data_IF_686782677880
#
_entry.id   IF_686782677880
#
_cell.length_a   1.000
_cell.length_b   1.000
_cell.length_c   1.000
_cell.angle_alpha   90.00
_cell.angle_beta   90.00
_cell.angle_gamma   90.00
#
_symmetry.space_group_name_H-M   'P 1'
#
loop_
_entity.id
_entity.type
_entity.pdbx_description
1 polymer ?
#
# COMPACT_ATOMS: atom_id res chain seq x y z
N UNK A 1 13.67 -9.12 4.97
CA UNK A 1 12.37 -9.35 3.94
C UNK A 1 12.99 -8.59 2.56
N UNK A 2 12.45 -9.00 1.39
CA UNK A 2 12.59 -8.27 0.47
C UNK A 2 10.91 -7.34 -0.01
N UNK A 3 11.29 -6.52 -0.49
CA UNK A 3 10.27 -5.74 -0.59
C UNK A 3 10.27 -5.05 -2.75
N UNK A 4 9.36 -5.34 -2.45
CA UNK A 4 9.27 -4.55 -4.14
C UNK A 4 7.85 -3.58 -4.62
N UNK A 5 8.28 -2.67 -5.39
CA UNK A 5 7.97 -1.66 -6.03
C UNK A 5 7.45 -1.64 -7.22
N UNK A 6 6.63 -1.09 -8.13
CA UNK A 6 6.14 -1.28 -9.33
C UNK A 6 6.17 -0.17 -10.17
N UNK A 7 7.09 0.96 -10.95
CA UNK A 7 6.82 2.39 -11.33
C UNK A 7 7.29 2.56 -12.59
N UNK A 8 7.46 3.13 -13.25
CA UNK A 8 7.80 4.14 -14.46
C UNK A 8 9.13 3.82 -14.72
N UNK A 9 10.06 3.98 -13.47
CA UNK A 9 11.53 4.24 -13.30
C UNK A 9 11.77 4.02 -12.37
N UNK A 10 13.41 3.43 -12.00
CA UNK A 10 14.18 2.91 -10.82
C UNK A 10 14.18 4.24 -9.77
N UNK A 11 13.69 3.75 -8.39
CA UNK A 11 13.58 4.20 -7.06
C UNK A 11 14.93 4.12 -6.37
N UNK A 12 15.62 4.07 -6.71
CA UNK A 12 16.85 3.92 -5.42
C UNK A 12 16.62 5.04 -4.33
N UNK A 13 16.53 5.86 -4.31
CA UNK A 13 15.65 6.99 -2.79
C UNK A 13 14.72 7.34 -2.90
N UNK A 14 13.38 6.47 -2.32
CA UNK A 14 12.38 6.52 -2.39
C UNK A 14 12.23 7.64 -1.24
N UNK A 15 11.39 8.08 -1.72
CA UNK A 15 10.58 9.99 -0.93
C UNK A 15 9.06 9.61 -0.89
N UNK A 16 8.49 10.71 0.10
CA UNK A 16 7.33 10.61 0.40
C UNK A 16 6.25 11.51 0.16
N UNK A 17 7.17 13.04 -0.94
CA UNK A 17 6.60 13.80 -1.24
C UNK A 17 5.96 13.74 -2.76
N UNK A 18 6.48 12.77 -3.63
CA UNK A 18 6.08 12.40 -4.78
C UNK A 18 4.77 11.20 -4.63
N UNK A 19 4.66 10.67 -3.54
CA UNK A 19 3.25 10.14 -3.35
C UNK A 19 1.79 10.94 -3.38
N UNK A 20 0.74 10.02 -3.41
CA UNK A 20 -0.41 10.52 -3.64
C UNK A 20 -1.60 10.78 -2.06
N UNK A 21 -2.10 11.84 -1.66
CA UNK A 21 -2.43 11.94 -0.53
C UNK A 21 -3.17 11.23 -0.17
N UNK A 22 -4.73 10.92 -1.12
CA UNK A 22 -5.75 10.05 -0.90
C UNK A 22 -5.99 8.66 -1.33
N UNK A 23 -5.09 7.76 -0.96
CA UNK A 23 -5.02 6.53 -1.58
C UNK A 23 -4.96 5.48 -0.09
N UNK A 24 -5.15 4.45 -0.35
CA UNK A 24 -5.63 3.64 0.59
C UNK A 24 -4.89 3.82 2.13
N UNK A 25 -3.56 3.76 2.15
CA UNK A 25 -3.05 4.40 3.52
C UNK A 25 -2.34 5.76 3.62
N UNK A 26 -3.05 6.25 2.81
CA UNK A 26 -2.41 7.85 2.82
C UNK A 26 -1.18 8.26 2.26
N UNK A 27 -0.42 9.26 2.30
CA UNK A 27 0.75 9.14 1.79
C UNK A 27 2.10 8.66 2.34
N UNK A 28 2.27 8.13 1.37
CA UNK A 28 3.68 7.37 1.45
C UNK A 28 4.17 6.32 0.37
N UNK A 29 5.22 5.79 1.18
CA UNK A 29 5.77 4.79 -0.17
C UNK A 29 5.47 3.56 0.11
N UNK A 30 4.58 3.18 -1.36
CA UNK A 30 4.07 1.83 -1.05
C UNK A 30 5.25 0.14 -1.82
N UNK A 31 5.41 -0.96 -0.83
CA UNK A 31 5.73 -1.70 -1.53
C UNK A 31 5.46 -2.45 -0.94
N UNK A 32 5.52 -4.11 -1.84
CA UNK A 32 5.11 -5.61 -1.54
C UNK A 32 5.58 -6.30 -1.58
N UNK A 33 5.49 -7.78 -0.38
CA UNK A 33 6.78 -8.77 -0.58
C UNK A 33 6.60 -9.55 -1.63
N UNK A 34 5.14 -9.26 -2.08
CA UNK A 34 4.72 -10.05 -3.27
C UNK A 34 5.43 -9.28 -5.06
N UNK A 35 6.25 -10.36 -5.33
CA UNK A 35 6.39 -9.86 -6.54
C UNK A 35 5.70 -9.70 -7.67
N UNK A 36 4.71 -10.92 -8.01
CA UNK A 36 3.77 -10.76 -8.68
C UNK A 36 2.82 -9.85 -8.66
N UNK A 37 2.69 -9.05 -7.26
CA UNK A 37 1.77 -7.70 -8.08
C UNK A 37 2.56 -6.61 -7.60
N UNK A 38 3.63 -6.13 -7.15
CA UNK A 38 4.35 -5.07 -7.94
C UNK A 38 4.85 -5.16 -9.48
N UNK A 39 4.47 -6.51 -10.05
CA UNK A 39 4.84 -6.61 -11.73
C UNK A 39 3.72 -6.16 -12.32
N UNK A 40 2.26 -6.37 -11.51
CA UNK A 40 0.98 -6.01 -12.08
C UNK A 40 0.85 -4.62 -11.86
N UNK A 41 1.22 -4.27 -11.18
CA UNK A 41 1.37 -2.89 -10.94
C UNK A 41 2.34 -1.61 -12.23
N UNK A 42 3.40 -2.38 -12.35
CA UNK A 42 4.12 -2.31 -13.86
C UNK A 42 3.51 -2.41 -15.02
N UNK A 43 2.64 -3.02 -14.79
CA UNK A 43 1.83 -3.22 -16.36
C UNK A 43 1.01 -1.98 -16.77
N UNK A 44 0.64 -1.72 -15.62
CA UNK A 44 -0.46 -0.16 -16.35
C UNK A 44 0.60 1.02 -16.72
N UNK A 45 2.33 0.86 -16.73
CA UNK A 45 2.58 1.82 -17.02
C UNK A 45 3.47 1.16 -18.77
N UNK A 46 3.36 0.20 -18.83
CA UNK A 46 3.78 0.23 -20.16
C UNK A 46 2.24 -0.27 -21.68
N UNK A 47 1.00 -0.12 -20.91
CA UNK A 47 -0.37 0.21 -21.49
C UNK A 47 0.01 1.56 -21.68
N UNK A 48 0.53 2.50 -20.79
CA UNK A 48 0.58 3.89 -21.40
C UNK A 48 1.52 4.33 -22.18
N UNK A 49 2.62 3.63 -22.75
CA UNK A 49 3.53 3.25 -23.38
C UNK A 49 4.96 3.97 -22.67
N UNK A 50 5.08 3.69 -21.74
CA UNK A 50 5.90 3.99 -20.69
C UNK A 50 6.79 2.93 -20.22
N UNK A 51 8.13 3.00 -19.59
CA UNK A 51 8.76 1.83 -19.31
C UNK A 51 7.84 1.34 -17.97
N UNK A 52 8.58 -0.15 -17.37
CA UNK A 52 7.74 -0.65 -16.64
C UNK A 52 8.71 -1.28 -15.66
N UNK A 53 9.24 -0.72 -14.58
CA UNK A 53 10.48 -0.92 -13.63
C UNK A 53 9.86 -1.33 -12.57
N UNK A 54 10.60 -2.39 -12.10
CA UNK A 54 10.25 -3.21 -10.45
C UNK A 54 11.86 -2.57 -9.36
N UNK A 55 11.32 -1.69 -8.91
CA UNK A 55 12.58 -1.62 -7.59
C UNK A 55 12.35 -2.54 -6.34
N UNK A 56 13.67 -2.71 -6.10
CA UNK A 56 13.94 -4.20 -4.98
C UNK A 56 14.46 -3.22 -4.04
N UNK A 57 14.05 -3.88 -2.73
CA UNK A 57 14.83 -3.33 -1.26
C UNK A 57 14.33 -4.16 -0.58
N UNK A 58 15.48 -4.68 0.40
CA UNK A 58 15.77 -5.26 1.44
C UNK A 58 14.98 -4.04 2.82
N UNK A 59 14.35 -4.79 3.97
CA UNK A 59 13.61 -4.31 4.78
C UNK A 59 14.44 -5.20 6.16
N UNK A 60 15.12 -3.88 6.94
CA UNK A 60 15.51 -3.62 8.21
C UNK A 60 14.49 -4.40 9.31
N UNK A 61 13.87 -5.76 9.53
CA UNK A 61 12.97 -6.21 10.24
C UNK A 61 13.29 -5.59 11.78
N UNK A 62 14.04 -5.52 12.52
CA UNK A 62 14.61 -4.76 13.64
C UNK A 62 14.64 -2.83 13.75
N UNK A 63 14.64 -2.54 13.18
CA UNK A 63 14.27 -1.46 12.28
C UNK A 63 13.00 -1.28 12.02
N UNK A 64 12.28 -1.59 11.68
CA UNK A 64 10.88 -2.04 11.21
C UNK A 64 10.22 -1.99 12.77
N UNK A 65 10.67 -2.74 13.54
CA UNK A 65 9.70 -2.98 14.36
C UNK A 65 9.88 -1.67 15.80
N UNK A 66 11.21 -0.99 15.40
CA UNK A 66 11.06 0.34 16.48
C UNK A 66 10.07 1.63 15.82
N UNK A 67 9.74 1.49 15.01
CA UNK A 67 8.76 2.25 13.96
C UNK A 67 7.48 2.40 14.85
N UNK A 68 6.54 3.28 14.58
CA UNK A 68 4.96 2.99 15.05
C UNK A 68 4.23 2.54 14.06
N UNK A 69 3.74 1.58 14.29
CA UNK A 69 3.14 0.03 12.97
C UNK A 69 1.43 0.23 13.37
N UNK A 70 1.18 0.55 12.73
CA UNK A 70 -0.41 -0.61 12.10
C UNK A 70 -0.27 -1.51 11.44
N UNK A 71 -0.96 -2.38 11.80
CA UNK A 71 -0.91 -3.64 11.01
C UNK A 71 -2.40 -4.57 10.70
N UNK A 72 -3.17 -4.86 9.69
CA UNK A 72 -4.07 -5.05 9.63
C UNK A 72 -4.19 -6.80 8.66
N UNK A 73 -4.41 -7.62 9.49
CA UNK A 73 -3.91 -9.52 9.40
C UNK A 73 -5.09 -9.80 8.24
N UNK A 74 -6.02 -9.12 8.27
CA UNK A 74 -7.48 -9.05 7.52
C UNK A 74 -8.44 -7.98 6.94
N UNK A 75 -9.07 -8.21 6.39
CA UNK A 75 -10.35 -6.93 5.81
C UNK A 75 -10.97 -6.50 6.73
N UNK A 76 -10.81 -6.00 8.09
CA UNK A 76 -11.41 -6.06 9.35
C UNK A 76 -12.07 -4.59 8.80
N UNK A 77 -13.27 -4.45 9.80
CA UNK A 77 -14.05 -2.93 10.18
C UNK A 77 -12.87 -2.08 10.00
N UNK A 78 -12.34 -2.34 11.36
CA UNK A 78 -10.87 -1.07 11.39
C UNK A 78 -9.79 -1.24 10.41
N UNK A 79 -10.01 -2.28 9.11
CA UNK A 79 -8.81 -1.83 7.80
C UNK A 79 -9.79 -0.98 7.47
N UNK A 80 -11.33 -1.01 6.79
CA UNK A 80 -11.87 -0.12 6.11
C UNK A 80 -12.01 0.99 6.66
N UNK A 81 -12.65 1.35 8.09
CA UNK A 81 -12.83 2.59 8.54
C UNK A 81 -11.36 3.38 8.37
N UNK A 82 -10.03 2.70 8.42
CA UNK A 82 -8.45 3.05 8.09
C UNK A 82 -8.67 3.93 6.73
N UNK A 83 -8.75 2.94 5.99
CA UNK A 83 -9.01 3.24 4.53
C UNK A 83 -10.06 4.76 4.09
N UNK A 84 -11.35 4.30 4.81
CA UNK A 84 -12.31 5.46 4.15
C UNK A 84 -11.56 6.74 5.10
N UNK A 85 -11.10 6.85 5.89
CA UNK A 85 -10.52 8.30 6.49
C UNK A 85 -8.86 8.59 5.90
N UNK A 86 -8.72 7.77 5.53
CA UNK A 86 -7.24 8.06 4.74
C UNK A 86 -7.65 8.41 3.24
N UNK A 87 -8.80 7.90 2.53
CA UNK A 87 -9.14 8.38 1.27
C UNK A 87 -9.64 9.31 1.33
N UNK A 88 -10.60 10.07 2.29
CA UNK A 88 -11.34 11.22 2.77
C UNK A 88 -10.67 12.62 3.31
N UNK A 89 -9.10 12.30 3.72
CA UNK A 89 -8.63 13.26 4.03
C UNK A 89 -8.53 13.33 5.71
N UNK A 90 -9.21 12.94 6.10
CA UNK A 90 -9.55 12.56 8.12
C UNK A 90 -8.53 11.76 8.77
N UNK A 91 -7.30 11.19 8.27
CA UNK A 91 -6.91 10.59 9.16
C UNK A 91 -5.89 11.69 9.17
N UNK A 92 -5.52 11.58 10.73
CA UNK A 92 -4.50 12.45 11.38
C UNK A 92 -3.59 11.82 12.80
N UNK A 93 -3.33 9.86 12.33
CA UNK A 93 -2.89 9.18 12.79
C UNK A 93 -1.70 9.68 12.38
N UNK A 94 -0.19 9.03 13.18
CA UNK A 94 1.29 9.38 13.19
C UNK A 94 1.82 8.02 12.74
N UNK A 95 1.42 6.85 12.51
CA UNK A 95 1.70 5.85 12.33
C UNK A 95 3.02 6.27 10.74
N UNK A 96 4.14 5.79 11.30
CA UNK A 96 5.81 5.54 10.13
C UNK A 96 5.21 4.44 9.26
N UNK A 97 4.56 3.41 9.52
CA UNK A 97 4.37 2.02 8.73
C UNK A 97 2.99 1.37 9.15
N UNK A 98 2.31 1.57 8.04
CA UNK A 98 1.22 0.72 7.84
C UNK A 98 1.27 -0.32 6.94
N UNK A 99 0.48 -1.27 7.41
CA UNK A 99 0.82 -3.27 6.86
C UNK A 99 -0.60 -3.41 6.81
N UNK A 100 -1.28 -4.06 5.11
CA UNK A 100 -2.62 -4.40 5.23
C UNK A 100 -2.80 -4.83 3.58
N UNK A 101 -3.85 -5.15 3.47
CA UNK A 101 -4.64 -5.84 2.44
C UNK A 101 -4.86 -4.45 1.25
N UNK A 102 -4.25 -4.94 0.06
CA UNK A 102 -4.57 -3.97 -0.87
C UNK A 102 -5.70 -4.51 -1.60
N UNK A 103 -6.35 -3.49 -1.80
CA UNK A 103 -7.93 -3.20 -2.28
C UNK A 103 -7.92 -3.82 -4.37
N UNK A 104 -7.72 -4.73 -3.81
CA UNK A 104 -8.27 -5.05 -5.91
C UNK A 104 -8.95 -4.64 -6.26
N UNK A 105 -9.92 -4.71 -7.59
CA UNK A 105 -10.66 -4.50 -8.01
C UNK A 105 -12.03 -4.78 -7.14
N UNK A 106 -12.19 -5.87 -6.73
CA UNK A 106 -13.42 -6.64 -5.89
C UNK A 106 -13.70 -5.59 -4.61
N UNK A 107 -12.25 -5.88 -3.83
CA UNK A 107 -11.80 -5.12 -2.81
C UNK A 107 -12.78 -3.43 -2.29
N UNK A 108 -12.09 -2.90 -3.62
CA UNK A 108 -11.70 -1.20 -4.10
C UNK A 108 -13.51 -1.50 -4.80
N UNK A 109 -14.24 -1.91 -5.20
CA UNK A 109 -15.56 -1.63 -5.36
C UNK A 109 -16.50 -1.62 -4.05
N UNK A 110 -16.33 -2.94 -2.96
CA UNK A 110 -16.77 -2.86 -2.01
C UNK A 110 -16.46 -0.92 -0.65
N UNK A 111 -15.36 -0.71 -0.70
CA UNK A 111 -14.54 0.55 -0.29
C UNK A 111 -15.40 1.92 -0.97
N UNK A 112 -15.34 1.60 -1.99
CA UNK A 112 -16.38 2.99 -2.78
C UNK A 112 -17.49 2.59 -2.32
N UNK A 113 -18.40 1.89 -2.73
CA UNK A 113 -19.96 1.90 -2.23
C UNK A 113 -20.11 2.16 -0.80
N UNK A 114 -19.30 1.65 0.07
CA UNK A 114 -19.19 2.01 1.85
C UNK A 114 -18.85 3.82 1.77
N UNK A 115 -17.62 3.87 1.32
CA UNK A 115 -17.39 5.17 0.78
C UNK A 115 -18.48 6.30 0.64
N UNK A 116 -19.28 6.07 -0.44
CA UNK A 116 -20.59 6.75 -0.80
C UNK A 116 -21.53 7.05 -0.14
N UNK A 117 -21.72 5.36 1.00
CA UNK A 117 -22.98 5.45 1.72
C UNK A 117 -24.21 4.64 0.61
N UNK A 118 -23.54 4.08 0.04
CA UNK A 118 -24.24 3.18 -0.86
C UNK A 118 -24.94 1.63 -0.04
N UNK A 119 -23.74 1.11 0.66
CA UNK A 119 -24.23 0.22 1.72
C UNK A 119 -23.60 0.60 2.98
N UNK A 120 -23.98 -0.21 4.32
CA UNK A 120 -23.69 -0.22 5.25
C UNK A 120 -22.37 -0.79 5.53
N UNK A 121 -21.88 -0.22 6.99
CA UNK A 121 -20.80 -1.23 7.35
C UNK A 121 -21.33 -2.86 7.49
N UNK A 122 -22.38 -3.39 7.87
CA UNK A 122 -22.48 -5.25 7.80
C UNK A 122 -22.54 -5.79 6.84
N UNK A 123 -22.77 -4.69 5.31
CA UNK A 123 -23.13 -4.86 4.11
C UNK A 123 -21.45 -5.46 3.65
N UNK A 124 -20.77 -4.08 4.02
CA UNK A 124 -19.31 -3.77 3.35
C UNK A 124 -18.83 -5.37 3.84
N UNK A 125 -18.69 -5.65 5.46
CA UNK A 125 -18.17 -6.45 5.70
C UNK A 125 -18.55 -8.05 5.72
N UNK A 126 -19.84 -7.98 5.30
CA UNK A 126 -20.02 -9.50 4.84
C UNK A 126 -19.67 -9.77 3.05
N UNK A 127 -19.29 -8.66 2.17
CA UNK A 127 -18.17 -8.62 1.12
C UNK A 127 -17.23 -9.39 0.85
N UNK A 128 -16.28 -8.31 1.92
CA UNK A 128 -15.06 -8.46 2.65
C UNK A 128 -14.60 -9.96 3.34
N UNK A 129 -15.12 -10.43 3.86
CA UNK A 129 -14.99 -11.16 5.01
C UNK A 129 -14.50 -12.95 4.20
N UNK A 130 -14.63 -12.99 2.81
CA UNK A 130 -13.67 -14.11 2.30
C UNK A 130 -12.53 -13.93 1.50
N UNK A 131 -12.55 -12.49 1.13
CA UNK A 131 -11.31 -11.57 0.43
C UNK A 131 -10.18 -12.21 1.59
N UNK A 132 -9.17 -12.83 0.24
CA UNK A 132 -7.71 -13.01 1.24
C UNK A 132 -7.14 -11.75 0.89
N UNK A 133 -6.45 -11.31 1.74
CA UNK A 133 -5.22 -10.02 1.56
C UNK A 133 -4.06 -10.23 0.61
N UNK A 134 -3.77 -9.72 -0.21
CA UNK A 134 -2.34 -9.40 -0.56
C UNK A 134 -2.16 -8.06 0.36
N UNK A 135 -0.66 -8.48 0.80
CA UNK A 135 -0.10 -7.29 1.80
C UNK A 135 0.85 -6.26 1.15
N UNK A 136 0.51 -5.14 1.32
CA UNK A 136 1.51 -4.08 1.17
C UNK A 136 1.96 -3.56 2.52
N UNK A 137 3.03 -2.54 2.35
CA UNK A 137 3.70 -1.94 3.51
C UNK A 137 3.55 -0.66 2.68
N UNK A 138 2.80 0.28 3.83
CA UNK A 138 2.64 1.90 3.36
C UNK A 138 4.01 2.70 4.32
N UNK A 139 5.19 3.29 3.65
CA UNK A 139 6.16 3.92 4.89
C UNK A 139 5.70 5.73 4.49
N UNK A 140 5.17 5.55 5.54
CA UNK A 140 4.50 7.52 5.47
C UNK A 140 5.56 8.59 6.18
N UNK A 141 6.81 8.17 6.61
CA UNK A 141 7.59 9.38 7.06
C UNK A 141 9.06 8.91 6.50
N UNK A 142 9.79 10.08 6.88
CA UNK A 142 11.75 9.92 6.14
C UNK A 142 11.66 8.63 7.45
N UNK A 143 11.76 9.03 8.36
CA UNK A 143 12.17 7.82 9.56
C UNK A 143 11.76 6.63 9.16
N UNK A 144 10.70 6.16 8.51
CA UNK A 144 10.30 4.95 7.91
C UNK A 144 11.17 4.64 6.79
N UNK A 145 11.49 5.13 6.24
CA UNK A 145 11.87 4.71 4.90
C UNK A 145 13.70 4.62 5.02
N UNK A 146 14.54 5.04 5.76
CA UNK A 146 15.18 4.08 6.63
C UNK A 146 15.37 3.25 6.76
N UNK A 147 14.66 2.39 7.34
CA UNK A 147 14.65 1.10 7.05
C UNK A 147 14.45 0.21 5.97
N UNK A 148 14.38 0.98 4.97
CA UNK A 148 14.55 0.30 3.18
C UNK A 148 16.46 0.83 2.96
N UNK A 149 16.47 -0.70 2.20
CA UNK A 149 17.93 -0.21 1.22
C UNK A 149 17.48 -1.32 0.42
N UNK A 150 18.36 0.20 -0.84
CA UNK A 150 17.89 -0.44 -2.44
C UNK A 150 18.91 -1.61 -3.05
N UNK A 151 18.29 -2.67 -3.43
CA UNK A 151 19.45 -3.72 -4.09
C UNK A 151 18.85 -3.24 -5.42
N UNK A 152 18.73 -2.85 -6.16
CA UNK A 152 18.84 -3.27 -7.70
C UNK A 152 17.17 -2.67 -7.91
N UNK A 153 17.26 -2.69 -9.49
CA UNK A 153 16.20 -2.42 -10.30
C UNK A 153 15.68 -3.80 -11.64
N UNK A 154 14.92 -4.24 -11.78
CA UNK A 154 14.41 -5.03 -13.14
C UNK A 154 13.51 -3.97 -14.28
N UNK A 155 13.55 -4.04 -15.42
CA UNK A 155 12.80 -3.49 -16.30
C UNK A 155 12.22 -5.04 -17.01
N UNK A 156 10.93 -4.33 -17.30
CA UNK A 156 10.17 -5.73 -17.67
C UNK A 156 9.61 -5.33 -19.16
#
# INVERSE_FOLDING_TARGET
>A
MILYHGSNLAIPKPDILHSRPYVDFGRGFYATPLKEQAEQWCKRYKRQGKEAVLSIYSMDERKMAERKLLSFDTYSLDWLDFVVKCRSGQDKSDYDIVIGGIANDKVFNTVELYFDHLIDEEEAIKRLRYEKPNIQYCFRTEEALSVLHYEGSEIL
#
